data_IF_562585403656
#
_entry.id   IF_562585403656
#
_cell.length_a   1.000
_cell.length_b   1.000
_cell.length_c   1.000
_cell.angle_alpha   90.00
_cell.angle_beta   90.00
_cell.angle_gamma   90.00
#
_symmetry.space_group_name_H-M   'P 1'
#
loop_
_entity.id
_entity.type
_entity.pdbx_description
1 polymer ?
#
# COMPACT_ATOMS: atom_id res chain seq x y z
N UNK A 1 -0.08 11.59 -6.10
CA UNK A 1 -0.48 10.43 -5.99
C UNK A 1 -1.38 10.22 -7.05
N UNK A 2 -1.57 8.86 -7.73
CA UNK A 2 -1.87 8.83 -8.79
C UNK A 2 -3.65 9.24 -8.67
N UNK A 3 -4.28 9.28 -10.09
CA UNK A 3 -5.61 9.56 -9.36
C UNK A 3 -6.79 8.24 -10.07
N UNK A 4 -7.91 8.96 -9.46
CA UNK A 4 -8.59 7.27 -9.48
C UNK A 4 -9.42 7.47 -11.08
N UNK A 5 -9.41 5.62 -11.31
CA UNK A 5 -10.17 5.88 -13.01
C UNK A 5 -9.95 6.61 -14.14
N UNK A 6 -8.27 6.58 -14.00
CA UNK A 6 -7.76 6.86 -15.58
C UNK A 6 -6.97 5.52 -15.74
N UNK A 7 -6.34 5.49 -16.99
CA UNK A 7 -6.23 4.37 -17.62
C UNK A 7 -4.40 4.81 -17.41
N UNK A 8 -3.46 3.47 -17.39
CA UNK A 8 -1.94 4.21 -16.79
C UNK A 8 -1.69 4.81 -18.47
N UNK A 9 -2.26 4.30 -19.38
CA UNK A 9 -1.72 5.33 -20.54
C UNK A 9 -2.15 6.16 -20.82
N UNK A 10 -3.28 6.75 -20.44
CA UNK A 10 -3.86 8.13 -20.51
C UNK A 10 -3.04 9.58 -19.20
N UNK A 11 -2.13 8.31 -18.39
CA UNK A 11 -1.49 9.50 -17.68
C UNK A 11 -0.88 10.40 -17.72
N UNK A 12 -0.91 11.70 -17.71
CA UNK A 12 0.21 12.83 -17.36
C UNK A 12 0.57 13.23 -16.07
N UNK A 13 1.59 14.31 -16.35
CA UNK A 13 1.69 14.59 -14.85
C UNK A 13 0.99 15.92 -14.49
N UNK A 14 -0.02 16.21 -14.87
CA UNK A 14 -1.02 16.95 -14.72
C UNK A 14 -1.59 16.47 -13.75
N UNK A 15 -2.01 15.35 -14.59
CA UNK A 15 -3.24 14.43 -13.42
C UNK A 15 -2.77 13.67 -11.81
N UNK A 16 -1.64 13.73 -12.07
CA UNK A 16 -1.27 13.51 -10.47
C UNK A 16 -1.55 14.60 -9.41
N UNK A 17 -2.22 13.61 -8.42
CA UNK A 17 -3.08 14.64 -7.27
C UNK A 17 -1.70 15.13 -6.38
N UNK A 18 -1.83 16.05 -5.87
CA UNK A 18 -1.04 16.51 -4.42
C UNK A 18 -2.09 15.93 -3.59
N UNK A 19 -1.60 15.44 -2.26
CA UNK A 19 -2.44 15.03 -1.17
C UNK A 19 -1.80 15.49 -0.26
N UNK A 20 -2.08 16.05 0.95
CA UNK A 20 -1.16 17.17 2.06
C UNK A 20 -1.14 16.11 2.94
N UNK A 21 -0.41 16.28 4.17
CA UNK A 21 -0.12 15.88 5.15
C UNK A 21 -1.36 15.61 6.36
N UNK A 22 -2.15 16.64 6.09
CA UNK A 22 -3.77 16.45 6.70
C UNK A 22 -4.94 15.92 6.34
N UNK A 23 -4.51 15.46 4.86
CA UNK A 23 -5.39 14.95 3.84
C UNK A 23 -6.38 15.39 2.86
N UNK A 24 -6.07 16.86 3.04
CA UNK A 24 -6.42 17.61 1.65
C UNK A 24 -5.70 17.54 0.84
N UNK A 25 -6.43 17.20 -0.46
CA UNK A 25 -5.95 17.12 -1.73
C UNK A 25 -6.73 17.90 -2.92
N UNK A 26 -5.64 18.39 -3.78
CA UNK A 26 -6.01 19.09 -4.79
C UNK A 26 -7.60 19.46 -5.03
N UNK A 27 -8.21 20.92 -5.57
CA UNK A 27 -9.48 21.06 -6.00
C UNK A 27 -9.26 20.43 -7.16
N UNK A 28 -10.69 19.98 -7.70
CA UNK A 28 -11.02 19.75 -9.10
C UNK A 28 -10.16 18.33 -9.57
N UNK A 29 -9.53 17.61 -8.41
CA UNK A 29 -8.65 16.79 -8.91
C UNK A 29 -9.14 15.59 -7.77
N UNK A 30 -9.22 14.09 -8.27
CA UNK A 30 -9.66 13.01 -7.14
C UNK A 30 -8.63 12.33 -7.41
N UNK A 31 -7.98 11.93 -6.30
CA UNK A 31 -6.80 11.07 -5.92
C UNK A 31 -7.03 9.54 -6.19
N UNK A 32 -6.10 8.11 -5.73
CA UNK A 32 -6.83 7.18 -5.76
C UNK A 32 -7.89 7.14 -4.44
N UNK A 33 -8.98 6.11 -4.58
CA UNK A 33 -9.68 5.86 -3.44
C UNK A 33 -8.79 5.17 -2.28
N UNK A 34 -7.64 4.69 -2.40
CA UNK A 34 -6.35 4.19 -1.63
C UNK A 34 -5.34 5.02 -0.93
N UNK A 35 -6.20 6.82 -1.55
CA UNK A 35 -5.11 7.27 -1.05
C UNK A 35 -4.27 7.45 0.54
N UNK A 36 -5.33 7.24 1.45
CA UNK A 36 -5.13 7.02 2.81
C UNK A 36 -4.20 6.42 3.57
N UNK A 37 -3.97 4.84 2.99
CA UNK A 37 -2.42 4.08 3.53
C UNK A 37 -1.40 4.04 3.03
N UNK A 38 -0.99 5.20 1.79
CA UNK A 38 0.09 5.86 1.58
C UNK A 38 0.18 6.78 2.20
N UNK A 39 -0.89 7.56 2.80
CA UNK A 39 -0.37 9.08 3.77
C UNK A 39 0.65 8.11 4.93
N UNK A 40 -0.22 7.18 5.20
CA UNK A 40 0.30 6.07 6.58
C UNK A 40 1.75 5.31 6.44
N UNK A 41 1.50 5.08 5.15
CA UNK A 41 3.47 4.54 4.70
C UNK A 41 4.01 5.81 4.93
N UNK A 42 3.70 6.95 4.99
CA UNK A 42 4.87 8.12 4.87
C UNK A 42 4.60 8.51 6.45
N UNK A 43 3.50 8.62 7.02
CA UNK A 43 3.56 8.79 8.85
C UNK A 43 4.34 7.39 9.21
N UNK A 44 3.91 6.80 8.94
CA UNK A 44 4.65 5.47 9.61
C UNK A 44 6.11 5.34 9.25
N UNK A 45 7.05 5.51 8.50
CA UNK A 45 8.53 5.33 8.45
C UNK A 45 8.97 6.67 7.72
N UNK A 46 9.57 7.27 8.37
CA UNK A 46 11.01 8.52 8.27
C UNK A 46 11.55 8.08 7.26
N UNK A 47 11.74 6.66 6.76
CA UNK A 47 12.90 6.67 5.79
C UNK A 47 11.67 6.14 4.29
N UNK A 48 10.39 6.12 4.24
CA UNK A 48 9.62 5.82 3.32
C UNK A 48 9.72 7.06 2.01
N UNK A 49 9.71 7.18 1.41
CA UNK A 49 9.69 8.27 0.46
C UNK A 49 9.00 8.05 -1.10
N UNK A 50 8.52 6.46 -1.43
CA UNK A 50 7.64 5.92 -2.23
C UNK A 50 6.85 4.87 -2.00
N UNK A 51 5.79 5.19 -2.16
CA UNK A 51 4.71 3.36 -1.84
C UNK A 51 3.98 3.22 -3.34
N UNK A 52 4.83 1.85 -3.28
CA UNK A 52 3.80 1.11 -4.55
C UNK A 52 2.92 0.42 -4.09
N UNK A 53 1.35 0.35 -4.41
CA UNK A 53 0.68 -0.77 -4.10
C UNK A 53 0.41 -1.43 -5.79
N UNK A 54 -0.49 -2.53 -5.32
CA UNK A 54 -1.06 -3.41 -6.33
C UNK A 54 -1.09 -4.80 -6.24
N UNK A 55 -1.98 -5.48 -7.19
CA UNK A 55 -3.14 -6.35 -6.99
C UNK A 55 -2.08 -7.76 -8.15
N UNK A 56 -0.79 -7.62 -7.98
CA UNK A 56 -0.21 -8.26 -8.38
C UNK A 56 -0.39 -9.88 -8.19
N UNK A 57 -0.80 -11.12 -9.07
CA UNK A 57 -1.97 -12.29 -9.11
C UNK A 57 -1.46 -13.54 -7.57
N UNK A 58 0.35 -13.48 -7.85
CA UNK A 58 0.88 -14.41 -6.93
C UNK A 58 0.61 -13.72 -5.21
N UNK A 59 0.68 -12.48 -4.94
CA UNK A 59 0.80 -11.63 -3.96
C UNK A 59 -0.79 -12.33 -3.55
N UNK A 60 -1.53 -11.41 -3.99
CA UNK A 60 -3.24 -11.75 -4.27
C UNK A 60 -3.30 -12.91 -3.58
N UNK A 61 -2.55 -14.00 -4.58
CA UNK A 61 -3.66 -15.46 -4.14
C UNK A 61 -2.95 -15.86 -2.60
N UNK A 62 -1.79 -15.38 -2.23
CA UNK A 62 -1.09 -15.70 -0.72
C UNK A 62 -2.03 -14.81 0.08
N UNK A 63 -2.23 -13.85 0.25
CA UNK A 63 -3.29 -12.32 0.97
C UNK A 63 -4.32 -13.63 1.15
N UNK A 64 -5.37 -14.17 -0.31
CA UNK A 64 -6.63 -14.43 0.04
C UNK A 64 -6.56 -16.39 0.49
N UNK A 65 -5.33 -16.76 1.59
CA UNK A 65 -5.06 -17.53 2.21
C UNK A 65 -4.64 -17.02 3.66
N UNK A 66 -4.67 -15.78 3.57
CA UNK A 66 -4.04 -15.21 5.18
C UNK A 66 -3.35 -15.53 5.77
N UNK A 67 -2.47 -15.76 5.11
CA UNK A 67 -0.56 -16.37 5.27
C UNK A 67 0.08 -15.18 5.39
N UNK A 68 1.35 -15.17 6.25
CA UNK A 68 2.74 -14.20 5.72
C UNK A 68 3.42 -15.37 4.61
N UNK A 69 4.56 -14.92 4.60
CA UNK A 69 5.06 -15.21 3.34
C UNK A 69 6.52 -15.52 4.03
N UNK A 70 7.01 -16.81 4.97
CA UNK A 70 7.94 -17.42 5.56
C UNK A 70 9.43 -16.88 5.03
N UNK A 71 10.12 -17.23 5.79
CA UNK A 71 11.92 -17.01 5.22
C UNK A 71 12.03 -18.16 4.21
N UNK A 72 11.33 -18.75 2.71
CA UNK A 72 11.60 -19.91 1.85
C UNK A 72 12.74 -19.33 0.86
N UNK A 73 13.19 -18.14 1.10
CA UNK A 73 14.23 -17.82 0.28
C UNK A 73 15.19 -16.74 1.11
N UNK A 74 16.37 -16.13 0.69
CA UNK A 74 16.94 -15.49 1.95
C UNK A 74 16.62 -13.67 1.16
N UNK A 75 16.27 -14.13 0.21
CA UNK A 75 16.11 -12.46 -0.30
C UNK A 75 14.54 -11.60 0.39
N UNK A 76 13.95 -12.33 0.74
CA UNK A 76 13.11 -12.18 2.13
C UNK A 76 13.80 -10.76 3.12
N UNK A 77 15.00 -11.00 3.21
CA UNK A 77 15.76 -10.01 3.88
C UNK A 77 15.42 -8.41 2.96
N UNK A 78 15.40 -8.77 2.16
CA UNK A 78 14.75 -7.35 1.20
C UNK A 78 14.20 -6.41 1.22
N UNK A 79 12.68 -7.21 2.68
CA UNK A 79 12.19 -6.28 3.09
C UNK A 79 12.24 -5.96 4.25
N UNK A 80 13.33 -5.86 5.01
CA UNK A 80 14.25 -5.74 6.65
C UNK A 80 13.64 -6.62 7.36
N UNK A 81 12.83 -7.75 7.13
CA UNK A 81 11.93 -8.31 7.97
C UNK A 81 12.72 -10.08 7.60
N UNK A 82 11.74 -11.02 8.77
CA UNK A 82 12.23 -12.54 8.33
C UNK A 82 11.32 -12.95 7.55
N UNK A 83 10.22 -12.03 7.38
CA UNK A 83 8.92 -12.62 6.43
C UNK A 83 7.89 -11.52 5.89
N UNK A 84 7.41 -11.66 5.37
CA UNK A 84 6.34 -10.33 4.11
C UNK A 84 4.84 -10.75 5.19
N UNK A 85 4.22 -9.78 6.51
CA UNK A 85 3.48 -10.02 7.42
C UNK A 85 1.97 -9.85 5.84
N UNK A 86 0.80 -10.73 6.57
CA UNK A 86 -0.33 -10.31 5.78
C UNK A 86 -1.14 -9.23 6.91
N UNK A 87 -1.88 -8.39 6.41
CA UNK A 87 -2.59 -7.87 7.39
C UNK A 87 -3.56 -7.99 7.21
N UNK A 88 -4.42 -8.49 8.10
CA UNK A 88 -6.08 -8.32 8.08
C UNK A 88 -6.86 -7.57 7.45
N UNK A 89 -8.14 -8.11 6.40
CA UNK A 89 -9.10 -7.27 5.73
C UNK A 89 -9.75 -6.40 6.39
N UNK A 90 -9.94 -4.87 5.66
CA UNK A 90 -10.45 -4.12 5.72
C UNK A 90 -11.35 -3.79 4.54
N UNK A 91 -12.31 -3.02 4.38
CA UNK A 91 -13.21 -2.20 3.10
C UNK A 91 -11.75 -1.53 2.68
N UNK A 92 -11.70 -1.45 1.06
CA UNK A 92 -10.61 -0.57 0.86
C UNK A 92 -10.94 1.15 1.42
N UNK A 93 -9.81 1.93 0.84
CA UNK A 93 -10.41 3.31 1.13
C UNK A 93 -11.02 3.45 3.17
N UNK A 94 -11.01 2.40 3.57
CA UNK A 94 -11.29 2.25 5.14
C UNK A 94 -10.44 2.92 5.99
N UNK A 95 -10.31 3.83 7.25
CA UNK A 95 -9.96 4.01 8.38
C UNK A 95 -8.86 2.88 8.98
N UNK A 96 -9.77 1.45 8.63
CA UNK A 96 -9.63 0.47 8.96
C UNK A 96 -8.19 -0.15 8.59
N UNK A 97 -8.40 0.00 7.77
CA UNK A 97 -7.35 -0.36 6.52
C UNK A 97 -6.31 0.29 6.57
N UNK A 98 -5.93 1.16 6.96
CA UNK A 98 -5.02 2.25 7.22
C UNK A 98 -4.21 1.95 8.67
N UNK A 99 -5.08 2.04 9.72
CA UNK A 99 -4.38 1.18 10.75
C UNK A 99 -3.48 -0.11 10.43
N UNK A 100 -4.32 -1.21 9.85
CA UNK A 100 -3.41 -2.27 9.38
C UNK A 100 -2.44 -1.87 8.60
N UNK A 101 -2.02 -1.11 7.80
CA UNK A 101 -1.07 -0.62 7.05
C UNK A 101 -0.26 -0.31 8.27
N UNK A 102 -0.14 0.83 8.68
CA UNK A 102 0.78 1.10 9.77
C UNK A 102 1.20 -0.06 10.37
N UNK A 103 0.01 -0.85 11.41
CA UNK A 103 0.89 -2.04 12.38
C UNK A 103 1.95 -3.18 11.56
N UNK A 104 1.48 -3.13 9.84
CA UNK A 104 2.31 -4.30 9.33
C UNK A 104 3.64 -3.40 8.42
N UNK A 105 3.84 -2.18 7.96
CA UNK A 105 5.08 -1.49 7.36
C UNK A 105 5.93 -1.09 8.59
N UNK A 106 5.67 -1.43 9.44
CA UNK A 106 6.48 -0.44 11.07
C UNK A 106 7.53 -1.87 11.05
N UNK A 107 6.90 -3.22 10.82
CA UNK A 107 7.01 -4.79 10.92
C UNK A 107 8.29 -4.87 9.39
N UNK A 108 7.78 -4.30 8.65
CA UNK A 108 8.60 -4.84 7.41
C UNK A 108 8.36 -3.52 5.86
N UNK A 109 9.10 -3.73 5.02
CA UNK A 109 8.83 -2.73 3.71
C UNK A 109 8.05 -3.18 3.05
N UNK A 110 7.45 -4.36 3.17
CA UNK A 110 6.30 -4.82 2.71
C UNK A 110 5.24 -5.75 3.27
N UNK A 111 3.89 -5.68 2.68
CA UNK A 111 3.33 -6.37 3.55
C UNK A 111 2.00 -6.94 2.31
N UNK A 112 1.80 -7.82 2.89
CA UNK A 112 0.17 -8.37 2.11
C UNK A 112 -1.14 -8.27 2.77
N UNK A 113 -2.06 -7.74 1.87
CA UNK A 113 -3.38 -7.33 2.18
C UNK A 113 -4.13 -8.34 2.08
N UNK A 114 -4.74 -8.83 3.35
CA UNK A 114 -5.38 -10.02 2.90
C UNK A 114 -6.99 -10.06 1.52
N UNK A 115 -7.12 -10.91 1.51
CA UNK A 115 -7.99 -10.64 -0.01
C UNK A 115 -7.83 -9.37 -0.68
N UNK A 116 -6.63 -8.38 -0.69
CA UNK A 116 -6.77 -7.56 -1.58
C UNK A 116 -5.42 -7.42 -2.54
N UNK A 117 -4.19 -7.91 -1.86
CA UNK A 117 -3.06 -7.38 -2.79
C UNK A 117 -1.65 -6.81 -2.02
N UNK A 118 -0.68 -6.20 -2.36
CA UNK A 118 0.73 -5.75 -1.76
C UNK A 118 0.84 -4.50 -1.81
N UNK A 119 1.83 -3.86 -0.32
CA UNK A 119 2.37 -2.64 -0.46
C UNK A 119 3.61 -2.80 -0.22
N UNK A 120 4.49 -2.10 -0.97
CA UNK A 120 5.87 -1.65 -0.44
C UNK A 120 6.40 -0.48 -0.75
#
# INVERSE_FOLDING_TARGET
>A
ITPTGIEYENLTPEKIVFVSESGEFEEGKIPSSEWAFHLTCYQAREDCHAVVHNHAINATAVSILNRPIQAIHYMVAASGAAEIPCVPYATFGSPKLADYVDAGIRQSKSILLQHHGMIT
#
